data_IF_929050785384
#
_entry.id   IF_929050785384
#
_cell.length_a   1.000
_cell.length_b   1.000
_cell.length_c   1.000
_cell.angle_alpha   90.00
_cell.angle_beta   90.00
_cell.angle_gamma   90.00
#
_symmetry.space_group_name_H-M   'P 1'
#
loop_
_entity.id
_entity.type
_entity.pdbx_description
1 polymer ?
#
# COMPACT_ATOMS: atom_id res chain seq x y z
N UNK A 1 -28.88 -15.88 -70.65
CA UNK A 1 -28.67 -16.40 -69.51
C UNK A 1 -27.93 -15.85 -68.67
N UNK A 2 -28.10 -14.51 -67.92
CA UNK A 2 -27.63 -13.41 -67.54
C UNK A 2 -26.26 -13.60 -66.32
N UNK A 3 -25.66 -13.22 -66.25
CA UNK A 3 -24.35 -13.86 -64.99
C UNK A 3 -24.32 -12.95 -63.91
N UNK A 4 -24.16 -14.04 -62.84
CA UNK A 4 -24.71 -13.50 -61.22
C UNK A 4 -23.47 -13.04 -60.56
N UNK A 5 -23.26 -12.00 -60.41
CA UNK A 5 -21.74 -12.08 -58.97
C UNK A 5 -22.03 -12.17 -57.86
N UNK A 6 -21.09 -13.15 -57.71
CA UNK A 6 -21.45 -13.53 -56.19
C UNK A 6 -20.11 -12.65 -55.59
N UNK A 7 -20.77 -11.75 -54.47
CA UNK A 7 -19.72 -10.38 -54.12
C UNK A 7 -19.87 -11.09 -52.67
N UNK A 8 -18.63 -11.67 -51.39
CA UNK A 8 -18.55 -11.30 -50.29
C UNK A 8 -18.99 -10.67 -49.58
N UNK A 9 -19.89 -10.87 -48.48
CA UNK A 9 -20.15 -10.29 -47.15
C UNK A 9 -19.44 -10.07 -46.11
N UNK A 10 -18.20 -9.18 -46.21
CA UNK A 10 -17.85 -8.65 -44.65
C UNK A 10 -18.46 -7.96 -43.92
N UNK A 11 -18.88 -8.39 -42.93
CA UNK A 11 -19.74 -7.61 -41.60
C UNK A 11 -18.62 -6.75 -40.97
N UNK A 12 -18.24 -5.62 -41.54
CA UNK A 12 -17.62 -4.98 -40.16
C UNK A 12 -18.28 -4.53 -38.90
N UNK A 13 -18.46 -4.35 -37.68
CA UNK A 13 -18.57 -3.97 -36.75
C UNK A 13 -18.28 -2.76 -36.77
N UNK A 14 -19.10 -1.40 -37.44
CA UNK A 14 -18.43 -0.26 -36.99
C UNK A 14 -18.60 0.67 -35.58
N UNK A 15 -17.60 0.64 -34.63
CA UNK A 15 -18.14 1.30 -33.33
C UNK A 15 -17.57 2.61 -33.73
N UNK A 16 -18.86 3.31 -33.48
CA UNK A 16 -19.16 4.85 -33.51
C UNK A 16 -18.84 5.39 -32.41
N UNK A 17 -17.40 6.33 -32.17
CA UNK A 17 -16.94 6.95 -31.60
C UNK A 17 -17.75 8.30 -31.49
N UNK A 18 -18.42 8.64 -30.26
CA UNK A 18 -19.23 10.28 -30.18
C UNK A 18 -17.99 11.20 -30.22
N UNK A 19 -17.66 11.72 -31.74
CA UNK A 19 -16.72 13.18 -30.99
C UNK A 19 -18.02 14.25 -30.63
N UNK A 20 -17.07 14.64 -29.63
CA UNK A 20 -17.86 15.72 -28.77
C UNK A 20 -17.18 17.16 -29.22
N UNK A 21 -17.26 18.10 -29.77
CA UNK A 21 -16.76 19.21 -30.24
C UNK A 21 -15.76 19.92 -29.18
N UNK A 22 -14.80 20.28 -29.27
CA UNK A 22 -13.69 21.10 -28.85
C UNK A 22 -14.41 21.94 -28.16
N UNK A 23 -14.41 22.59 -27.27
CA UNK A 23 -14.63 23.83 -26.61
C UNK A 23 -13.40 23.89 -25.98
N UNK A 24 -13.36 25.44 -26.64
CA UNK A 24 -12.13 26.20 -25.71
C UNK A 24 -11.32 26.09 -25.03
N UNK A 25 -10.40 25.53 -24.95
CA UNK A 25 -9.51 25.67 -23.68
C UNK A 25 -9.32 27.40 -23.59
N UNK A 26 -9.88 27.74 -22.42
CA UNK A 26 -9.06 28.72 -20.91
C UNK A 26 -7.59 28.45 -21.15
N UNK A 27 -6.82 29.23 -20.90
CA UNK A 27 -5.35 28.64 -20.28
C UNK A 27 -5.58 28.78 -19.43
N UNK A 28 -4.48 27.10 -18.95
CA UNK A 28 -4.56 26.70 -17.84
C UNK A 28 -4.11 27.57 -16.61
N UNK A 29 -4.70 27.96 -15.72
CA UNK A 29 -4.52 28.90 -15.01
C UNK A 29 -3.56 28.09 -13.88
N UNK A 30 -1.79 28.48 -14.22
CA UNK A 30 -0.75 27.96 -13.20
C UNK A 30 -1.31 27.31 -12.03
N UNK A 31 -2.04 28.68 -10.62
CA UNK A 31 -2.69 28.21 -9.58
C UNK A 31 -3.58 26.87 -9.14
N UNK A 32 -3.91 26.42 -10.08
CA UNK A 32 -4.86 25.24 -9.73
C UNK A 32 -4.27 24.38 -9.49
N UNK A 33 -3.10 23.67 -10.40
CA UNK A 33 -2.20 22.62 -10.20
C UNK A 33 -1.10 22.60 -8.96
N UNK A 34 -0.84 23.69 -8.63
CA UNK A 34 -0.09 23.55 -7.74
C UNK A 34 -0.74 23.63 -6.16
N UNK A 35 -2.15 23.65 -5.72
CA UNK A 35 -2.76 23.60 -4.74
C UNK A 35 -3.26 22.20 -4.42
N UNK A 36 -3.34 21.39 -5.55
CA UNK A 36 -3.20 20.49 -5.35
C UNK A 36 -1.99 19.05 -4.69
N UNK A 37 -1.05 19.70 -5.38
CA UNK A 37 0.50 19.12 -5.21
C UNK A 37 0.86 18.99 -3.39
N UNK A 38 0.94 20.25 -3.07
CA UNK A 38 1.22 21.08 -1.96
C UNK A 38 0.19 20.46 -1.06
N UNK A 39 -1.07 20.14 -0.93
CA UNK A 39 -1.74 19.90 -0.29
C UNK A 39 -1.84 18.28 0.12
N UNK A 40 -1.52 17.23 -1.08
CA UNK A 40 -1.01 16.07 -1.03
C UNK A 40 -0.22 15.69 -0.18
N UNK A 41 0.98 16.22 -0.67
CA UNK A 41 2.53 16.71 0.03
C UNK A 41 2.30 16.72 1.11
N UNK A 42 1.79 17.51 1.70
CA UNK A 42 1.41 18.06 3.34
C UNK A 42 0.76 16.57 4.22
N UNK A 43 -0.14 16.08 3.35
CA UNK A 43 -0.45 14.57 3.94
C UNK A 43 0.12 13.98 4.33
N UNK A 44 1.32 13.48 2.86
CA UNK A 44 2.07 12.41 3.13
C UNK A 44 3.29 12.49 3.76
N UNK A 45 3.63 13.89 4.38
CA UNK A 45 5.12 14.15 4.98
C UNK A 45 4.76 14.38 6.75
N UNK A 46 3.31 14.68 6.53
CA UNK A 46 2.33 14.24 8.27
C UNK A 46 2.14 12.68 8.68
N UNK A 47 1.71 12.63 7.60
CA UNK A 47 1.38 10.93 8.33
C UNK A 47 2.93 9.90 7.95
N UNK A 48 4.25 10.71 7.17
CA UNK A 48 5.57 9.73 7.31
C UNK A 48 6.14 10.52 9.17
N UNK A 49 5.85 11.62 9.25
CA UNK A 49 6.23 11.81 11.17
C UNK A 49 5.48 11.33 11.55
N UNK A 50 4.18 11.39 11.55
CA UNK A 50 3.59 9.96 12.51
C UNK A 50 4.22 8.78 13.26
N UNK A 51 3.66 8.32 11.61
CA UNK A 51 4.15 6.57 11.57
C UNK A 51 5.92 6.66 11.89
N UNK A 52 6.92 7.58 11.74
CA UNK A 52 8.17 7.69 12.87
C UNK A 52 7.96 8.12 14.09
N UNK A 53 7.47 8.68 14.52
CA UNK A 53 6.73 8.58 16.36
C UNK A 53 6.64 7.29 16.30
N UNK A 54 5.69 6.58 16.02
CA UNK A 54 5.07 5.50 16.07
C UNK A 54 6.03 4.15 16.31
N UNK A 55 7.07 4.40 14.90
CA UNK A 55 8.12 3.23 14.75
C UNK A 55 9.17 3.31 16.54
N UNK A 56 9.17 4.44 17.48
CA UNK A 56 9.73 4.15 18.91
C UNK A 56 9.21 3.59 19.43
N UNK A 57 7.57 3.09 19.44
CA UNK A 57 6.92 1.97 20.44
C UNK A 57 6.69 0.35 19.36
N UNK A 58 7.48 0.59 18.29
CA UNK A 58 7.46 -0.37 17.74
C UNK A 58 8.18 -1.56 17.97
N UNK A 59 8.28 -2.30 18.05
CA UNK A 59 9.53 -3.29 18.51
C UNK A 59 9.28 -4.65 17.45
N UNK A 60 9.89 -4.99 16.42
CA UNK A 60 10.07 -6.08 15.38
C UNK A 60 10.81 -7.18 15.93
N UNK A 61 11.52 -6.93 16.76
CA UNK A 61 12.30 -8.25 17.03
C UNK A 61 11.67 -9.19 18.58
N UNK A 62 10.77 -8.68 18.53
CA UNK A 62 9.80 -9.43 19.90
C UNK A 62 8.08 -8.94 19.52
N UNK A 63 7.97 -8.76 18.03
CA UNK A 63 6.22 -8.49 17.88
C UNK A 63 5.51 -8.06 18.83
N UNK A 64 6.10 -6.53 19.32
CA UNK A 64 5.41 -5.98 20.17
C UNK A 64 5.23 -4.88 19.74
N UNK A 65 3.59 -4.26 20.24
CA UNK A 65 3.77 -2.52 20.13
C UNK A 65 2.60 -1.91 21.17
N UNK A 66 3.35 -0.93 21.77
CA UNK A 66 3.34 -0.15 22.97
C UNK A 66 2.41 0.61 22.48
N UNK A 67 0.96 0.68 22.62
CA UNK A 67 -0.11 1.29 22.41
C UNK A 67 -0.30 2.84 23.35
N UNK A 68 -0.43 2.07 24.52
CA UNK A 68 -0.12 3.43 25.86
C UNK A 68 0.90 4.44 25.49
N UNK A 69 2.22 3.68 25.39
CA UNK A 69 3.51 4.61 25.03
C UNK A 69 3.02 5.31 24.11
N UNK A 70 2.76 4.90 22.95
CA UNK A 70 2.56 5.99 21.91
C UNK A 70 1.22 6.67 21.97
N UNK A 71 -0.19 6.85 22.40
CA UNK A 71 -0.56 7.62 23.00
C UNK A 71 -0.47 8.88 23.78
N UNK A 72 0.30 8.33 24.89
CA UNK A 72 0.52 8.76 26.14
C UNK A 72 1.43 10.13 25.59
N UNK A 73 2.23 9.96 24.31
CA UNK A 73 3.46 11.15 24.09
C UNK A 73 2.18 12.18 23.10
N UNK A 74 1.60 11.59 22.03
CA UNK A 74 0.29 12.77 21.50
C UNK A 74 -0.82 11.69 21.33
N UNK A 75 -1.94 12.57 22.15
CA UNK A 75 -3.13 11.79 21.40
C UNK A 75 -3.51 11.72 20.19
N UNK A 76 -3.10 13.08 19.39
CA UNK A 76 -3.90 13.23 17.76
C UNK A 76 -3.28 11.94 16.97
N UNK A 77 -2.21 10.90 17.33
CA UNK A 77 -2.15 9.72 16.47
C UNK A 77 -2.55 8.50 16.91
N UNK A 78 -4.01 8.71 17.65
CA UNK A 78 -5.12 7.54 17.93
C UNK A 78 -5.48 7.14 16.44
N UNK A 79 -5.86 7.69 15.85
CA UNK A 79 -6.33 7.12 14.47
C UNK A 79 -4.96 6.39 13.30
N UNK A 80 -3.88 6.86 13.47
CA UNK A 80 -3.06 5.77 13.23
C UNK A 80 -2.52 4.82 13.92
N UNK A 81 -2.61 5.14 15.33
CA UNK A 81 -1.78 3.88 16.17
C UNK A 81 -3.07 2.85 16.39
N UNK A 82 -4.12 3.56 16.56
CA UNK A 82 -5.22 2.06 16.23
C UNK A 82 -5.00 1.13 14.83
N UNK A 83 -5.16 1.81 13.77
CA UNK A 83 -4.99 1.67 12.31
C UNK A 83 -3.76 0.38 12.10
N UNK A 84 -2.61 1.38 12.79
CA UNK A 84 -1.41 0.35 12.81
C UNK A 84 -1.38 -0.89 14.33
N UNK A 85 -1.88 -0.78 14.99
CA UNK A 85 -2.03 -1.84 15.96
C UNK A 85 -3.00 -2.70 15.63
N UNK A 86 -3.73 -2.59 15.02
CA UNK A 86 -5.03 -3.82 14.22
C UNK A 86 -4.39 -4.53 13.03
N UNK A 87 -3.66 -3.82 12.55
CA UNK A 87 -3.02 -4.69 11.34
C UNK A 87 -1.60 -5.36 11.78
N UNK A 88 -0.85 -5.09 13.10
CA UNK A 88 0.22 -5.62 13.85
C UNK A 88 -0.42 -6.88 14.04
N UNK A 89 -1.51 -6.99 14.77
CA UNK A 89 -2.36 -7.96 15.82
C UNK A 89 -2.73 -8.77 14.80
N UNK A 90 -3.77 -8.43 13.66
CA UNK A 90 -3.90 -9.68 12.95
C UNK A 90 -2.78 -9.93 12.08
N UNK A 91 -1.59 -9.68 12.23
CA UNK A 91 -0.24 -10.69 11.86
C UNK A 91 0.44 -11.49 13.48
N UNK A 92 -0.54 -11.19 13.99
CA UNK A 92 -0.31 -11.95 15.44
C UNK A 92 0.99 -11.76 16.66
N UNK A 93 0.72 -10.48 16.33
CA UNK A 93 1.89 -9.30 17.47
C UNK A 93 1.10 -9.06 18.67
N UNK A 94 1.49 -8.69 19.68
CA UNK A 94 1.25 -8.69 21.08
C UNK A 94 0.92 -6.93 21.06
N UNK A 95 0.15 -6.43 21.16
CA UNK A 95 -0.06 -4.98 21.44
C UNK A 95 -0.47 -4.71 23.16
N UNK A 96 0.16 -3.85 23.32
CA UNK A 96 0.21 -3.34 24.78
C UNK A 96 -0.99 -2.25 25.00
N UNK A 97 -1.71 -2.75 25.62
CA UNK A 97 -2.34 -1.09 26.34
C UNK A 97 -3.36 -1.41 27.39
N UNK A 98 -3.34 -0.88 28.15
CA UNK A 98 -4.13 -1.01 29.40
C UNK A 98 -5.59 -0.57 29.56
N UNK A 99 -5.85 0.16 28.48
CA UNK A 99 -7.35 0.93 28.11
C UNK A 99 -8.31 -0.71 27.53
N UNK A 100 -8.96 -1.07 28.01
CA UNK A 100 -9.66 -2.39 27.43
C UNK A 100 -10.66 -1.61 26.16
N UNK A 101 -10.66 -0.90 26.00
CA UNK A 101 -11.71 -0.05 25.01
C UNK A 101 -10.54 -0.37 23.31
N UNK A 102 -9.61 0.44 23.81
CA UNK A 102 -8.79 0.30 22.99
C UNK A 102 -8.27 -0.67 22.51
N UNK A 103 -8.50 -2.14 23.60
CA UNK A 103 -8.08 -3.47 23.18
C UNK A 103 -8.73 -3.87 22.03
N UNK A 104 -10.78 -3.56 22.69
CA UNK A 104 -11.67 -3.86 22.32
C UNK A 104 -11.28 -3.35 20.79
N UNK A 105 -11.43 -2.42 20.40
CA UNK A 105 -11.47 -1.40 19.21
C UNK A 105 -10.26 -1.99 18.24
N UNK A 106 -9.04 -2.05 18.57
CA UNK A 106 -7.72 -3.17 17.59
C UNK A 106 -8.52 -4.63 17.73
N UNK A 107 -8.73 -5.14 17.94
CA UNK A 107 -9.42 -6.60 17.85
C UNK A 107 -10.98 -6.92 17.08
N UNK A 108 -11.40 -5.75 17.21
CA UNK A 108 -12.70 -5.61 16.05
C UNK A 108 -11.99 -5.13 14.94
N UNK A 109 -10.98 -4.66 14.62
CA UNK A 109 -10.23 -4.18 13.71
C UNK A 109 -9.70 -4.85 12.66
N UNK A 110 -8.56 -5.57 14.00
CA UNK A 110 -8.27 -6.79 13.31
C UNK A 110 -8.48 -7.90 12.75
N UNK A 111 -9.76 -8.30 13.15
CA UNK A 111 -10.70 -9.13 12.51
C UNK A 111 -10.99 -8.76 11.15
N UNK A 112 -11.25 -7.10 10.75
CA UNK A 112 -11.60 -6.76 9.42
C UNK A 112 -10.58 -6.99 8.59
N UNK A 113 -9.42 -7.05 8.98
CA UNK A 113 -8.02 -7.02 8.13
C UNK A 113 -7.56 -8.35 7.67
N UNK A 114 -8.39 -9.70 8.15
CA UNK A 114 -8.27 -10.98 7.40
C UNK A 114 -8.22 -11.24 5.67
N UNK A 115 -8.80 -10.23 5.08
CA UNK A 115 -8.64 -9.90 3.65
C UNK A 115 -7.24 -9.69 3.38
N UNK A 116 -6.64 -8.76 4.08
CA UNK A 116 -5.32 -8.51 3.91
C UNK A 116 -4.33 -9.35 4.47
N UNK A 117 -4.23 -9.68 5.34
CA UNK A 117 -3.72 -10.87 5.93
C UNK A 117 -3.35 -12.34 5.20
N UNK A 118 -4.66 -12.98 5.20
CA UNK A 118 -4.43 -14.52 4.95
C UNK A 118 -3.59 -14.97 3.18
N UNK A 119 -3.85 -13.77 2.80
CA UNK A 119 -2.81 -14.10 1.55
C UNK A 119 -0.95 -14.23 1.79
N UNK A 120 -1.22 -13.34 2.70
CA UNK A 120 0.41 -13.35 2.99
C UNK A 120 0.77 -14.78 4.04
N UNK A 121 -0.16 -15.22 4.73
CA UNK A 121 0.10 -16.47 5.79
C UNK A 121 0.26 -17.85 4.99
N UNK A 122 0.06 -17.65 3.82
CA UNK A 122 0.41 -18.99 2.88
C UNK A 122 1.44 -18.58 1.92
N UNK A 123 2.20 -17.75 2.11
CA UNK A 123 3.76 -17.22 1.52
C UNK A 123 4.83 -17.54 1.91
N UNK A 124 5.79 -18.79 1.63
CA UNK A 124 7.01 -19.71 2.48
C UNK A 124 8.33 -19.42 2.05
N UNK A 125 8.27 -18.02 0.98
CA UNK A 125 9.59 -17.67 0.79
C UNK A 125 9.79 -16.84 1.93
N UNK A 126 10.97 -16.25 1.60
CA UNK A 126 12.25 -14.98 2.30
C UNK A 126 11.75 -14.00 2.08
N UNK A 127 11.15 -13.68 3.40
CA UNK A 127 10.84 -12.20 3.29
C UNK A 127 12.24 -11.23 4.57
N UNK A 128 12.25 -10.22 3.96
CA UNK A 128 13.15 -9.65 5.12
C UNK A 128 13.58 -8.17 4.59
N UNK A 129 14.93 -8.12 4.89
CA UNK A 129 15.70 -6.96 4.44
C UNK A 129 17.17 -6.98 4.18
N UNK A 130 17.32 -5.88 2.76
CA UNK A 130 18.50 -5.58 2.66
C UNK A 130 19.14 -4.16 3.17
N UNK A 131 20.45 -4.54 3.38
CA UNK A 131 21.21 -2.94 4.03
C UNK A 131 21.64 -1.99 3.35
N UNK A 132 22.52 -2.42 1.94
CA UNK A 132 22.67 -1.96 0.84
C UNK A 132 22.85 -2.30 -0.25
N UNK A 133 22.36 -1.61 -1.47
CA UNK A 133 21.13 -0.38 -0.96
C UNK A 133 19.87 -0.82 0.04
N UNK A 134 19.21 0.05 1.10
CA UNK A 134 17.83 0.19 2.09
C UNK A 134 17.09 -0.50 1.19
N UNK A 135 16.48 -2.12 1.67
CA UNK A 135 15.43 -2.82 0.74
C UNK A 135 14.54 -3.19 1.46
N UNK A 136 13.28 -3.55 1.31
CA UNK A 136 12.01 -4.47 1.80
C UNK A 136 12.18 -5.37 0.35
N UNK A 137 12.55 -6.80 0.98
CA UNK A 137 12.62 -8.01 0.05
C UNK A 137 11.32 -8.74 0.67
N UNK A 138 10.64 -8.89 -0.87
CA UNK A 138 9.15 -10.03 -0.88
C UNK A 138 9.37 -10.85 -1.47
N UNK A 139 9.48 -11.74 -1.08
CA UNK A 139 9.10 -13.38 -2.32
C UNK A 139 7.65 -12.89 -3.06
N UNK A 140 7.68 -13.92 -4.33
CA UNK A 140 6.60 -13.68 -5.45
C UNK A 140 4.84 -13.55 -4.79
N UNK A 141 4.70 -14.14 -3.52
CA UNK A 141 3.63 -14.52 -3.42
C UNK A 141 3.34 -13.05 -2.48
N UNK A 142 4.42 -12.70 -1.44
CA UNK A 142 4.24 -11.86 -0.71
C UNK A 142 4.18 -10.66 -1.10
N UNK A 143 4.52 -10.61 -2.26
CA UNK A 143 4.50 -9.38 -3.60
C UNK A 143 3.52 -9.39 -4.40
N UNK A 144 2.48 -10.39 -4.47
CA UNK A 144 1.33 -10.27 -4.89
C UNK A 144 0.16 -10.29 -4.35
N UNK A 145 0.45 -10.69 -2.86
CA UNK A 145 -0.44 -10.61 -1.50
C UNK A 145 -0.88 -8.88 -1.26
N UNK A 146 0.62 -8.04 -1.54
CA UNK A 146 1.00 -6.27 -1.46
C UNK A 146 0.07 -6.05 -2.65
N UNK A 147 -0.09 -6.60 -3.52
CA UNK A 147 -0.65 -5.85 -4.51
C UNK A 147 -1.94 -5.69 -4.44
N UNK A 148 -2.71 -7.32 -4.20
CA UNK A 148 -3.92 -7.36 -3.99
C UNK A 148 -4.31 -6.59 -2.98
N UNK A 149 -3.61 -6.35 -1.87
CA UNK A 149 -4.19 -5.08 -0.84
C UNK A 149 -4.00 -3.89 -1.19
N UNK A 150 -2.99 -3.36 -1.81
CA UNK A 150 -3.36 -2.12 -2.83
C UNK A 150 -4.65 -1.99 -3.71
N UNK A 151 -4.56 -2.76 -4.20
CA UNK A 151 -5.88 -2.82 -5.08
C UNK A 151 -7.19 -2.92 -4.39
N UNK A 152 -7.26 -3.43 -3.22
CA UNK A 152 -8.58 -3.30 -1.92
C UNK A 152 -8.62 -2.22 -1.27
N UNK A 153 -7.78 -1.28 -1.71
CA UNK A 153 -7.84 -0.13 -1.21
C UNK A 153 -7.00 0.22 -0.02
N UNK A 154 -6.07 -0.77 0.92
CA UNK A 154 -5.24 -0.85 1.50
C UNK A 154 -4.56 0.97 2.09
N UNK A 155 -4.60 1.24 2.98
CA UNK A 155 -3.78 2.64 3.27
C UNK A 155 -2.72 2.34 3.73
N UNK A 156 -1.91 3.74 3.87
CA UNK A 156 -0.53 3.62 4.05
C UNK A 156 0.10 3.27 5.56
N UNK A 157 -0.69 3.38 6.30
CA UNK A 157 -0.71 2.99 7.65
C UNK A 157 -0.67 1.16 7.54
N UNK A 158 -2.01 0.54 6.71
CA UNK A 158 -1.72 -0.77 7.00
C UNK A 158 -1.07 -1.35 6.34
N UNK A 159 -0.38 -0.66 5.23
CA UNK A 159 0.78 -1.67 4.14
C UNK A 159 2.30 -0.89 5.04
N UNK A 160 2.53 -0.38 5.60
CA UNK A 160 3.36 0.30 6.24
C UNK A 160 3.18 -1.02 8.05
N UNK A 161 2.65 -1.41 8.09
CA UNK A 161 2.46 -2.36 9.22
C UNK A 161 2.24 -3.60 8.73
N UNK A 162 1.93 -4.06 6.89
CA UNK A 162 1.81 -4.73 7.11
C UNK A 162 3.41 -5.37 6.41
N UNK A 163 4.21 -4.58 5.87
CA UNK A 163 5.64 -4.53 5.49
C UNK A 163 6.47 -4.91 6.86
N UNK A 164 6.27 -4.19 7.84
CA UNK A 164 6.57 -4.77 9.40
C UNK A 164 6.25 -5.99 10.27
N UNK A 165 5.49 -6.66 9.69
CA UNK A 165 5.35 -7.95 10.06
C UNK A 165 5.40 -8.60 9.53
N UNK A 166 5.64 -8.47 8.14
CA UNK A 166 6.20 -9.71 7.46
C UNK A 166 7.61 -9.69 7.63
N UNK A 167 8.40 -9.17 7.50
CA UNK A 167 10.21 -8.56 7.32
C UNK A 167 10.49 -8.05 8.50
N UNK A 168 10.05 -8.25 9.24
CA UNK A 168 10.58 -7.51 10.57
C UNK A 168 11.17 -6.09 10.16
N UNK A 169 11.00 -5.01 9.79
CA UNK A 169 11.70 -3.59 9.43
C UNK A 169 10.91 -3.14 10.32
N UNK A 170 11.66 -1.93 10.54
CA UNK A 170 11.08 -0.74 11.64
C UNK A 170 10.04 0.37 10.28
N UNK A 171 9.30 0.81 11.28
CA UNK A 171 7.94 1.22 10.05
C UNK A 171 9.14 2.40 9.21
N UNK A 172 10.39 3.13 9.86
CA UNK A 172 10.92 4.13 9.11
C UNK A 172 11.26 3.78 8.18
N UNK A 173 11.76 2.26 7.52
CA UNK A 173 12.09 1.68 6.81
C UNK A 173 10.81 1.67 5.46
N UNK A 174 9.48 0.83 6.45
CA UNK A 174 8.89 0.62 5.70
C UNK A 174 7.81 1.57 5.17
N UNK A 175 7.68 2.48 6.27
CA UNK A 175 6.83 4.04 5.83
C UNK A 175 6.48 4.40 4.31
N UNK A 176 8.04 4.99 4.07
CA UNK A 176 8.52 5.82 2.94
C UNK A 176 7.90 4.60 1.35
N UNK A 177 8.00 3.29 2.03
CA UNK A 177 8.10 2.76 0.66
C UNK A 177 6.31 2.40 0.37
N UNK A 178 5.88 2.07 1.93
CA UNK A 178 4.44 2.17 2.36
C UNK A 178 3.21 3.27 1.25
N UNK A 179 3.95 4.42 1.47
CA UNK A 179 3.23 5.95 0.79
C UNK A 179 3.53 5.71 -1.10
N UNK A 180 4.77 5.46 -1.47
CA UNK A 180 5.34 4.97 -2.55
C UNK A 180 4.32 3.81 -3.48
N UNK A 181 4.04 2.91 -2.55
CA UNK A 181 2.92 2.04 -3.38
C UNK A 181 2.05 2.69 -3.43
N UNK A 182 1.30 3.20 -2.47
CA UNK A 182 0.00 3.71 -2.69
C UNK A 182 -0.15 4.99 -3.72
N UNK A 183 0.89 5.36 -3.80
CA UNK A 183 0.89 6.25 -5.19
C UNK A 183 1.30 5.65 -6.24
N UNK A 184 1.76 4.12 -6.24
CA UNK A 184 2.23 3.68 -7.56
C UNK A 184 1.96 1.92 -7.61
N UNK A 185 0.79 1.29 -7.29
CA UNK A 185 0.44 0.61 -7.55
C UNK A 185 0.86 -0.42 -8.27
N UNK A 186 0.42 0.39 -9.72
CA UNK A 186 1.23 -0.93 -10.85
C UNK A 186 2.59 -1.23 -11.05
N UNK A 187 3.81 -0.21 -10.30
CA UNK A 187 4.67 -0.80 -10.74
C UNK A 187 5.54 -2.19 -10.41
N UNK A 188 4.44 -2.28 -8.59
CA UNK A 188 4.78 -4.08 -8.08
C UNK A 188 4.74 -4.73 -9.32
N UNK A 189 3.72 -5.10 -9.83
CA UNK A 189 3.19 -5.79 -11.14
C UNK A 189 3.89 -5.74 -11.70
N UNK A 190 5.13 -5.21 -12.17
CA UNK A 190 6.29 -4.95 -13.31
C UNK A 190 7.23 -6.02 -12.60
N UNK A 191 7.65 -5.39 -11.30
CA UNK A 191 8.44 -6.16 -10.91
C UNK A 191 8.23 -7.28 -10.45
N UNK A 192 7.03 -7.98 -9.69
CA UNK A 192 7.12 -9.44 -9.59
C UNK A 192 6.69 -10.22 -10.39
N UNK A 193 6.75 -9.66 -11.94
CA UNK A 193 6.39 -10.60 -13.38
C UNK A 193 7.89 -11.30 -13.81
N UNK A 194 8.95 -11.38 -13.20
CA UNK A 194 10.01 -12.48 -12.96
C UNK A 194 10.06 -13.74 -12.33
N UNK A 195 9.22 -13.57 -11.00
CA UNK A 195 9.01 -14.91 -10.10
C UNK A 195 9.97 -15.26 -9.41
N UNK A 196 10.72 -14.06 -8.84
CA UNK A 196 12.12 -14.42 -8.18
C UNK A 196 12.05 -13.70 -6.94
N UNK A 197 10.43 -13.01 -6.70
CA UNK A 197 10.37 -12.07 -6.12
C UNK A 197 10.65 -10.92 -6.25
N UNK A 198 10.34 -9.92 -5.23
CA UNK A 198 11.03 -8.00 -5.37
C UNK A 198 11.53 -7.79 -4.36
N UNK A 199 12.31 -6.60 -5.11
CA UNK A 199 13.05 -5.76 -3.72
C UNK A 199 12.61 -3.99 -3.96
N UNK A 200 11.85 -4.07 -2.74
CA UNK A 200 11.02 -2.28 -2.59
C UNK A 200 12.31 -1.03 -1.79
N UNK A 201 12.49 -0.35 -2.32
CA UNK A 201 13.20 0.54 -2.00
C UNK A 201 12.45 1.64 -1.21
N UNK A 202 12.90 1.96 -0.56
CA UNK A 202 12.65 3.45 0.23
C UNK A 202 11.71 4.94 -1.07
N UNK A 203 12.57 4.60 -2.20
CA UNK A 203 12.52 5.76 -3.05
C UNK A 203 11.40 4.90 -4.26
N UNK A 204 10.71 4.98 -3.65
CA UNK A 204 9.03 3.59 -4.39
C UNK A 204 9.66 2.93 -5.58
N UNK A 205 10.97 3.02 -5.69
CA UNK A 205 11.79 2.03 -6.92
C UNK A 205 11.37 0.45 -6.70
N UNK A 206 11.14 -0.43 -7.19
CA UNK A 206 11.13 -1.76 -7.18
C UNK A 206 12.32 -2.44 -8.21
N UNK A 207 12.41 -3.35 -8.25
CA UNK A 207 13.50 -4.59 -8.85
C UNK A 207 12.97 -6.18 -8.70
N UNK A 208 13.76 -7.02 -9.68
CA UNK A 208 13.67 -8.53 -9.27
C UNK A 208 14.75 -8.79 -8.19
N UNK A 209 14.25 -9.43 -7.14
CA UNK A 209 15.23 -9.89 -6.05
C UNK A 209 16.53 -10.64 -7.45
#
# INVERSE_FOLDING_TARGET
>A
MKAKKISSALAALILSVALSPCTNAEPLNHNVASNKTHSGQQTTDALTEDLLVLDRYTYPDTMVFDLDGALAQDEDLEAEALELASVLEAFGWSIQSTNPEYLENVSVKSSAQAGIVQPFSNCNGKNGSQLVPPAILLDSCAASALQNAITGGATAVELAGTLTAITGVSLALATPIAIGLVAQASLIGICGSWGNGIRLFPNGMCWSQ
#
